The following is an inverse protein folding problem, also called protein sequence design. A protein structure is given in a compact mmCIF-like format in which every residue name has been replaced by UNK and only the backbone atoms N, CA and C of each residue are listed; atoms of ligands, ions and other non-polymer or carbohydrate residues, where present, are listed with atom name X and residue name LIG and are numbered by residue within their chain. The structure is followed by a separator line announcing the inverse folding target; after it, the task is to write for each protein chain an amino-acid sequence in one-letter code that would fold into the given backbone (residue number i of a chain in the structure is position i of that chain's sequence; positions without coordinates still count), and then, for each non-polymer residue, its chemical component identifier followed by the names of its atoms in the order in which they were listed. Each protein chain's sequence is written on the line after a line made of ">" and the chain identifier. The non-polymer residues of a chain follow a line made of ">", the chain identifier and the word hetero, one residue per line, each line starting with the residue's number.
data_IF_348851955139
#
_entry.id   IF_348851955139
#
_cell.length_a   1.000
_cell.length_b   1.000
_cell.length_c   1.000
_cell.angle_alpha   90.00
_cell.angle_beta   90.00
_cell.angle_gamma   90.00
#
_symmetry.space_group_name_H-M   'P 1'
#
loop_
_entity.id
_entity.type
_entity.pdbx_description
1 polymer ?
#
# COMPACT_ATOMS: atom_id res chain seq x y z
N UNK A 1 -19.89 8.65 -9.74
CA UNK A 1 -18.34 8.36 -10.37
C UNK A 1 -17.65 8.54 -8.79
N UNK A 2 -18.07 8.99 -7.91
CA UNK A 2 -17.08 9.53 -6.39
C UNK A 2 -17.40 7.37 -5.88
N UNK A 3 -18.29 6.88 -6.18
CA UNK A 3 -18.29 5.62 -5.11
C UNK A 3 -17.41 4.29 -6.43
N UNK A 4 -16.67 4.50 -7.20
CA UNK A 4 -15.26 3.77 -7.78
C UNK A 4 -14.48 4.24 -7.91
N UNK A 5 -14.19 5.32 -7.42
CA UNK A 5 -12.78 6.27 -7.26
C UNK A 5 -12.70 6.75 -5.72
N UNK A 6 -13.26 6.46 -5.04
CA UNK A 6 -12.94 6.89 -3.40
C UNK A 6 -11.62 7.39 -3.24
N UNK A 7 -10.37 7.40 -3.71
CA UNK A 7 -9.30 7.50 -3.86
C UNK A 7 -8.94 9.46 -3.97
N UNK A 8 -10.14 9.56 -4.96
CA UNK A 8 -10.26 11.02 -5.47
C UNK A 8 -11.12 12.10 -4.30
N UNK A 9 -11.50 11.09 -3.27
CA UNK A 9 -12.70 12.25 -2.71
C UNK A 9 -11.13 12.49 -1.30
N UNK A 10 -10.51 11.78 -0.84
CA UNK A 10 -9.17 11.83 0.15
C UNK A 10 -8.50 12.92 -0.79
N UNK A 11 -8.14 12.95 -1.69
CA UNK A 11 -6.75 13.55 -2.27
C UNK A 11 -7.48 15.29 -2.33
N UNK A 12 -8.59 14.96 -2.94
CA UNK A 12 -8.99 16.25 -3.14
C UNK A 12 -9.37 17.28 -1.32
N UNK A 13 -9.41 16.29 -0.43
CA UNK A 13 -9.37 17.11 0.75
C UNK A 13 -8.05 16.76 1.36
N UNK A 14 -6.98 16.61 0.74
CA UNK A 14 -6.05 16.44 0.85
C UNK A 14 -4.88 17.69 1.88
N UNK A 15 -4.80 17.77 2.82
CA UNK A 15 -3.89 18.42 3.67
C UNK A 15 -2.21 18.09 3.27
N UNK A 16 -2.01 19.12 2.67
CA UNK A 16 -0.56 19.38 2.48
C UNK A 16 0.44 19.22 3.60
N UNK A 17 -0.01 19.82 4.85
CA UNK A 17 0.86 19.74 5.96
C UNK A 17 1.07 18.51 6.38
N UNK A 18 0.08 17.24 5.63
CA UNK A 18 0.46 15.81 6.16
C UNK A 18 1.44 15.07 5.66
N UNK A 19 2.11 15.86 4.31
CA UNK A 19 2.61 15.12 3.46
C UNK A 19 4.06 14.77 3.82
N UNK A 20 4.48 15.22 4.56
CA UNK A 20 6.18 14.79 5.03
C UNK A 20 5.93 13.61 6.11
N UNK A 21 4.75 13.39 6.77
CA UNK A 21 4.39 12.95 7.81
C UNK A 21 4.40 11.21 6.67
N UNK A 22 2.71 11.36 5.91
CA UNK A 22 2.65 10.36 4.91
C UNK A 22 3.64 9.61 4.45
N UNK A 23 4.79 10.66 3.63
CA UNK A 23 6.16 10.27 3.03
C UNK A 23 7.34 9.49 4.02
N UNK A 24 7.42 9.62 5.25
CA UNK A 24 7.99 8.94 6.41
C UNK A 24 7.46 7.68 6.63
N UNK A 25 5.82 7.97 6.95
CA UNK A 25 5.10 6.67 7.11
C UNK A 25 5.40 5.53 5.93
N UNK A 26 5.17 5.90 4.59
CA UNK A 26 5.04 5.05 3.36
C UNK A 26 6.07 4.63 2.81
N UNK A 27 7.08 5.33 3.22
CA UNK A 27 8.62 4.53 3.02
C UNK A 27 9.14 3.58 4.17
N UNK A 28 8.41 3.90 5.54
CA UNK A 28 8.68 3.02 6.47
C UNK A 28 8.14 1.64 6.23
N UNK A 29 7.19 1.45 5.73
CA UNK A 29 6.05 0.11 5.48
C UNK A 29 6.67 0.09 4.13
N UNK A 30 6.96 0.33 3.69
CA UNK A 30 7.56 0.05 1.83
C UNK A 30 8.79 -1.25 2.33
N UNK A 31 9.93 -0.71 3.55
CA UNK A 31 11.08 -1.58 3.63
C UNK A 31 10.27 -2.51 4.65
N UNK A 32 9.47 -2.27 5.55
CA UNK A 32 8.98 -3.53 6.25
C UNK A 32 8.19 -4.73 5.39
N UNK A 33 7.54 -3.87 4.28
CA UNK A 33 6.68 -5.24 3.13
C UNK A 33 8.01 -6.24 2.56
N UNK A 34 9.07 -5.97 2.07
CA UNK A 34 10.25 -6.47 1.43
C UNK A 34 10.74 -7.86 2.46
N UNK A 35 11.26 -7.76 3.88
CA UNK A 35 11.11 -8.72 4.23
C UNK A 35 9.68 -10.06 4.60
N UNK A 36 8.27 -9.12 5.24
CA UNK A 36 7.87 -9.52 5.42
C UNK A 36 6.91 -10.66 4.02
N UNK A 37 6.67 -9.76 3.16
CA UNK A 37 6.21 -10.58 1.90
C UNK A 37 6.61 -11.82 1.50
N UNK A 38 8.47 -11.88 1.34
CA UNK A 38 9.42 -12.57 1.19
C UNK A 38 9.20 -13.63 1.90
N UNK A 39 9.12 -13.89 3.17
CA UNK A 39 8.80 -14.52 4.12
C UNK A 39 7.43 -15.41 3.90
N UNK A 40 6.49 -14.72 3.42
CA UNK A 40 4.93 -15.18 3.35
C UNK A 40 5.03 -15.85 2.02
N UNK A 41 6.05 -15.56 0.96
CA UNK A 41 6.04 -16.73 -0.29
C UNK A 41 7.03 -17.89 0.14
N UNK A 42 7.84 -17.61 1.04
CA UNK A 42 8.66 -18.77 1.27
C UNK A 42 7.86 -19.95 1.84
N UNK A 43 7.12 -19.52 3.07
CA UNK A 43 5.66 -20.43 3.93
C UNK A 43 5.16 -20.87 2.82
N UNK A 44 4.79 -20.14 1.64
CA UNK A 44 3.79 -20.54 0.64
C UNK A 44 4.37 -21.87 -0.35
N UNK A 45 5.92 -22.00 -0.06
CA UNK A 45 6.67 -22.86 -1.23
C UNK A 45 6.83 -22.00 -2.29
N UNK A 46 6.72 -20.81 -2.51
CA UNK A 46 7.03 -20.07 -4.03
C UNK A 46 8.18 -19.41 -3.87
N UNK A 47 8.95 -18.61 -5.37
CA UNK A 47 10.18 -17.91 -4.93
C UNK A 47 9.90 -16.92 -4.00
N UNK A 48 11.15 -15.94 -3.32
CA UNK A 48 10.75 -15.03 -2.61
C UNK A 48 10.03 -13.74 -3.39
N UNK A 49 10.44 -13.75 -4.84
CA UNK A 49 10.09 -12.56 -5.84
C UNK A 49 8.95 -12.57 -5.87
N UNK A 50 7.66 -13.63 -5.88
CA UNK A 50 6.35 -13.55 -6.18
C UNK A 50 5.81 -12.95 -4.76
N UNK A 51 6.46 -13.17 -3.68
CA UNK A 51 5.85 -12.29 -2.54
C UNK A 51 6.32 -10.40 -2.30
N UNK A 52 6.73 -10.04 -3.03
CA UNK A 52 7.53 -8.75 -3.90
C UNK A 52 6.24 -8.36 -4.68
N UNK A 53 5.90 -9.20 -5.67
CA UNK A 53 5.04 -8.76 -6.42
C UNK A 53 3.50 -9.02 -5.70
N UNK A 54 3.17 -10.11 -4.83
CA UNK A 54 1.85 -10.16 -3.98
C UNK A 54 1.87 -8.72 -3.17
N UNK A 55 2.76 -8.17 -2.55
CA UNK A 55 2.63 -6.93 -1.73
C UNK A 55 2.57 -5.79 -2.84
N UNK A 56 3.46 -5.56 -3.95
CA UNK A 56 3.47 -4.32 -4.53
C UNK A 56 2.01 -3.50 -5.38
N UNK A 57 1.40 -4.70 -5.85
CA UNK A 57 0.36 -5.08 -6.76
C UNK A 57 -1.11 -4.45 -5.75
N UNK A 58 -1.57 -5.14 -4.73
CA UNK A 58 -2.29 -4.88 -4.23
C UNK A 58 -2.40 -3.41 -3.88
N UNK A 59 -1.05 -3.46 -2.81
CA UNK A 59 -0.94 -1.76 -2.04
C UNK A 59 -1.58 -0.77 -3.22
N UNK A 60 -0.92 -0.96 -4.62
CA UNK A 60 -1.43 0.43 -5.77
C UNK A 60 -3.20 -0.19 -6.31
N UNK A 61 -3.21 -1.03 -6.08
CA UNK A 61 -4.50 -1.04 -6.38
C UNK A 61 -5.48 -0.34 -5.42
N UNK A 62 -4.90 -0.76 -3.87
CA UNK A 62 -5.99 -0.29 -3.01
C UNK A 62 -5.42 1.40 -2.91
N UNK A 63 -4.45 1.83 -2.77
CA UNK A 63 -4.32 3.16 -2.90
C UNK A 63 -5.32 4.08 -4.12
N UNK A 64 -5.61 3.25 -5.46
CA UNK A 64 -7.04 3.91 -6.13
C UNK A 64 -8.31 3.55 -5.78
N UNK A 65 -8.49 2.65 -4.90
CA UNK A 65 -9.47 1.73 -5.01
C UNK A 65 -10.03 2.09 -3.43
N UNK A 66 -9.05 1.89 -2.63
CA UNK A 66 -9.46 1.95 -1.08
C UNK A 66 -10.19 2.74 -0.31
N UNK A 67 -11.17 2.67 0.37
CA UNK A 67 -11.84 3.96 1.03
C UNK A 67 -11.82 4.37 2.43
N UNK A 68 -10.18 3.31 2.88
CA UNK A 68 -9.21 4.04 3.73
C UNK A 68 -7.96 4.19 3.72
N UNK A 69 -7.32 5.88 4.34
CA UNK A 69 -6.16 6.66 3.52
C UNK A 69 -4.82 5.89 4.18
N UNK A 70 -5.37 5.20 5.33
CA UNK A 70 -4.29 4.58 6.60
C UNK A 70 -3.98 3.48 6.36
N UNK A 71 -4.75 2.26 5.41
CA UNK A 71 -4.61 1.05 5.08
C UNK A 71 -3.72 0.67 4.62
N UNK A 72 -2.81 -0.23 4.49
CA UNK A 72 -1.72 -1.16 3.97
C UNK A 72 -2.07 -2.26 3.85
N UNK A 73 -2.68 -2.86 2.57
CA UNK A 73 -3.17 -4.22 2.17
C UNK A 73 -1.68 -4.64 1.62
N UNK A 74 -1.01 -5.88 2.02
CA UNK A 74 -0.05 -6.22 1.33
C UNK A 74 0.47 -7.51 1.87
#
# INVERSE_FOLDING_TARGET
>A
MKKFFPALEWLLRYDINNWKGDLAAGLTVAVMLIPQGMAYALLAGLPPIIGLYASVVPLLVYALFGTSRQLAVG
#
